data_IF_181122745268
#
_entry.id   IF_181122745268
#
_cell.length_a   1.000
_cell.length_b   1.000
_cell.length_c   1.000
_cell.angle_alpha   90.00
_cell.angle_beta   90.00
_cell.angle_gamma   90.00
#
_symmetry.space_group_name_H-M   'P 1'
#
loop_
_entity.id
_entity.type
_entity.pdbx_description
1 polymer ?
#
# COMPACT_ATOMS: atom_id res chain seq x y z
N UNK A 1 -27.30 16.25 -0.38
CA UNK A 1 -26.36 14.73 -0.08
C UNK A 1 -26.49 14.44 1.39
N UNK A 2 -26.07 13.06 1.39
CA UNK A 2 -26.45 12.85 3.50
C UNK A 2 -25.18 13.67 3.99
N UNK A 3 -24.19 13.50 3.65
CA UNK A 3 -22.64 14.04 3.66
C UNK A 3 -22.81 15.57 4.18
N UNK A 4 -23.51 16.23 3.12
CA UNK A 4 -23.66 18.13 3.16
C UNK A 4 -24.30 18.00 4.64
N UNK A 5 -25.80 17.10 4.55
CA UNK A 5 -26.45 17.19 5.85
C UNK A 5 -25.94 16.80 6.60
N UNK A 6 -25.26 15.64 7.02
CA UNK A 6 -24.53 15.19 8.21
C UNK A 6 -23.54 16.50 8.55
N UNK A 7 -22.93 16.86 7.81
CA UNK A 7 -22.06 18.36 8.32
C UNK A 7 -23.13 19.17 8.86
N UNK A 8 -23.90 19.75 8.09
CA UNK A 8 -24.59 20.65 8.88
C UNK A 8 -25.34 20.21 9.93
N UNK A 9 -26.18 19.20 10.15
CA UNK A 9 -27.21 18.85 11.20
C UNK A 9 -26.39 18.68 12.43
N UNK A 10 -24.33 18.57 12.53
CA UNK A 10 -24.05 18.70 13.83
C UNK A 10 -23.32 19.99 13.78
N UNK A 11 -22.96 20.67 12.77
CA UNK A 11 -22.30 22.30 13.04
C UNK A 11 -21.25 22.00 12.84
N UNK A 12 -20.85 21.03 11.94
CA UNK A 12 -18.89 20.52 11.90
C UNK A 12 -18.82 21.23 10.46
N UNK A 13 -17.98 22.33 10.30
CA UNK A 13 -17.45 22.66 8.82
C UNK A 13 -16.27 22.41 8.71
N UNK A 14 -15.31 21.88 9.73
CA UNK A 14 -13.98 20.92 9.55
C UNK A 14 -13.77 19.50 9.25
N UNK A 15 -14.70 18.75 8.63
CA UNK A 15 -15.16 17.49 8.11
C UNK A 15 -15.06 16.96 6.68
N UNK A 16 -13.99 16.53 6.19
CA UNK A 16 -14.19 16.09 5.06
C UNK A 16 -14.37 14.28 4.59
N UNK A 17 -15.20 14.24 3.75
CA UNK A 17 -15.85 12.03 3.59
C UNK A 17 -15.40 12.53 1.94
N UNK A 18 -14.43 11.24 2.10
CA UNK A 18 -14.28 10.67 0.41
C UNK A 18 -14.79 9.16 0.47
N UNK A 19 -15.71 9.05 -0.53
CA UNK A 19 -15.68 7.46 -0.83
C UNK A 19 -14.64 7.31 -1.40
N UNK A 20 -14.33 5.88 -1.42
CA UNK A 20 -13.30 5.34 -2.59
C UNK A 20 -13.61 3.92 -2.50
N UNK A 21 -14.29 3.35 -3.12
CA UNK A 21 -14.69 2.38 -3.95
C UNK A 21 -16.01 1.59 -2.72
N UNK A 22 -15.84 0.99 -1.95
CA UNK A 22 -16.56 0.26 -0.77
C UNK A 22 -16.54 0.78 0.61
N UNK A 23 -15.17 2.13 0.58
CA UNK A 23 -15.01 2.27 2.25
C UNK A 23 -15.06 3.76 1.38
N UNK A 24 -15.50 4.30 2.76
CA UNK A 24 -15.33 5.72 3.18
C UNK A 24 -13.87 6.35 4.19
N UNK A 25 -13.68 7.39 3.63
CA UNK A 25 -12.59 8.29 4.43
C UNK A 25 -13.30 9.64 5.50
N UNK A 26 -12.69 9.62 6.66
CA UNK A 26 -13.19 10.29 7.61
C UNK A 26 -12.16 11.23 7.48
N UNK A 27 -11.89 12.53 7.53
CA UNK A 27 -10.63 13.50 7.46
C UNK A 27 -11.09 14.60 8.68
N UNK A 28 -10.40 15.67 9.74
CA UNK A 28 -11.04 16.89 9.85
C UNK A 28 -10.55 16.90 11.54
N UNK A 29 -11.33 17.94 12.01
CA UNK A 29 -11.40 17.74 13.44
C UNK A 29 -11.82 16.19 14.41
N UNK A 30 -10.91 15.83 15.60
CA UNK A 30 -11.05 14.90 15.56
C UNK A 30 -13.01 14.51 16.22
N UNK A 31 -13.47 15.28 17.26
CA UNK A 31 -14.52 15.49 17.64
C UNK A 31 -15.51 15.29 16.60
N UNK A 32 -15.50 16.28 15.62
CA UNK A 32 -16.44 15.98 14.57
C UNK A 32 -16.36 15.06 13.53
N UNK A 33 -15.07 14.55 13.38
CA UNK A 33 -14.90 13.49 12.76
C UNK A 33 -15.61 12.18 13.78
N UNK A 34 -15.57 11.80 14.93
CA UNK A 34 -16.14 11.07 15.48
C UNK A 34 -17.43 10.99 15.62
N UNK A 35 -18.09 12.23 15.72
CA UNK A 35 -19.80 12.48 15.38
C UNK A 35 -20.60 12.22 14.20
N UNK A 36 -19.29 12.36 12.86
CA UNK A 36 -20.07 12.03 11.57
C UNK A 36 -19.86 10.61 11.47
N UNK A 37 -18.90 10.23 11.34
CA UNK A 37 -18.75 8.50 11.80
C UNK A 37 -19.51 7.61 12.23
N UNK A 38 -20.45 7.90 13.31
CA UNK A 38 -21.36 7.49 14.21
C UNK A 38 -22.74 7.83 13.20
N UNK A 39 -22.46 8.93 12.91
CA UNK A 39 -23.65 9.11 12.11
C UNK A 39 -23.83 8.43 10.31
N UNK A 40 -22.74 8.27 10.39
CA UNK A 40 -22.69 7.45 8.86
C UNK A 40 -22.86 6.02 9.36
N UNK A 41 -22.49 5.52 9.82
CA UNK A 41 -22.10 3.83 10.66
C UNK A 41 -23.78 3.99 10.65
N UNK A 42 -24.34 4.70 11.71
CA UNK A 42 -26.05 4.53 11.81
C UNK A 42 -26.94 4.45 10.58
N UNK A 43 -26.43 5.61 9.74
CA UNK A 43 -27.05 5.22 8.28
C UNK A 43 -27.00 4.04 7.64
N UNK A 44 -25.83 3.65 7.30
CA UNK A 44 -25.29 2.02 6.54
C UNK A 44 -25.58 0.95 7.35
N UNK A 45 -26.04 1.32 8.71
CA UNK A 45 -26.62 0.19 9.50
C UNK A 45 -28.18 -0.12 9.12
N UNK A 46 -28.86 1.15 8.91
CA UNK A 46 -30.83 1.35 8.46
C UNK A 46 -30.67 0.86 7.08
N UNK A 47 -29.80 1.20 6.11
CA UNK A 47 -29.63 0.68 4.96
C UNK A 47 -29.59 -0.89 4.69
N UNK A 48 -29.21 -1.91 5.56
CA UNK A 48 -28.92 -3.11 5.80
C UNK A 48 -26.91 -3.65 5.22
N UNK A 49 -26.32 -2.13 5.61
CA UNK A 49 -25.29 -2.63 5.16
C UNK A 49 -24.67 -2.73 6.68
N UNK A 50 -23.26 -3.86 6.97
CA UNK A 50 -22.25 -3.63 8.02
C UNK A 50 -21.15 -3.01 7.90
N UNK A 51 -20.32 -2.21 8.74
CA UNK A 51 -19.08 -1.71 8.63
C UNK A 51 -18.81 -2.90 10.13
N UNK A 52 -17.84 -3.85 9.63
CA UNK A 52 -17.13 -4.50 11.05
C UNK A 52 -16.14 -3.58 11.50
N UNK A 53 -16.18 -3.49 13.11
CA UNK A 53 -14.89 -2.97 13.95
C UNK A 53 -13.83 -3.28 14.06
N UNK A 54 -13.67 -4.41 13.54
CA UNK A 54 -12.35 -4.93 13.13
C UNK A 54 -11.45 -4.07 11.63
N UNK A 55 -12.33 -4.11 10.88
CA UNK A 55 -11.81 -3.83 9.75
C UNK A 55 -12.07 -2.05 9.69
N UNK A 56 -12.23 -1.29 10.52
CA UNK A 56 -11.78 0.30 10.64
C UNK A 56 -10.68 0.17 10.98
N UNK A 57 -10.05 1.17 10.46
CA UNK A 57 -8.36 1.71 10.47
C UNK A 57 -8.21 3.32 10.52
N UNK A 58 -8.00 3.64 11.56
CA UNK A 58 -7.22 4.91 12.03
C UNK A 58 -5.74 5.45 11.41
N UNK A 59 -6.04 6.09 10.57
CA UNK A 59 -4.61 7.18 10.15
C UNK A 59 -3.76 7.71 11.30
N UNK A 60 -2.83 7.38 11.82
CA UNK A 60 -2.18 8.61 12.34
C UNK A 60 -0.85 8.75 11.83
N UNK A 61 0.41 8.79 12.75
CA UNK A 61 1.84 8.98 12.18
C UNK A 61 2.67 7.50 12.15
N UNK A 62 1.83 6.45 12.42
CA UNK A 62 2.49 5.21 12.36
C UNK A 62 2.03 4.84 11.45
N UNK A 63 2.77 3.92 10.00
CA UNK A 63 2.34 3.87 8.69
C UNK A 63 1.44 2.12 9.08
N UNK A 64 0.24 2.34 8.35
CA UNK A 64 -0.96 1.59 8.27
C UNK A 64 -1.08 1.04 7.09
N UNK A 65 -1.52 -0.24 6.56
CA UNK A 65 -1.76 -0.52 5.69
C UNK A 65 -3.12 -0.28 4.71
N UNK A 66 -3.40 0.37 3.67
CA UNK A 66 -4.17 0.23 2.97
C UNK A 66 -4.46 -0.03 1.61
N UNK A 67 -4.79 -0.31 0.53
CA UNK A 67 -4.94 -0.32 -0.99
C UNK A 67 -3.69 -0.85 -1.17
N UNK A 68 -3.32 -2.04 -0.51
CA UNK A 68 -1.67 -2.66 -0.46
C UNK A 68 -0.49 -2.24 0.01
N UNK A 69 -0.40 -1.22 0.25
CA UNK A 69 0.21 0.08 0.70
C UNK A 69 0.54 0.29 1.95
N UNK A 70 1.68 1.19 2.74
CA UNK A 70 1.50 1.91 4.15
C UNK A 70 1.18 3.37 3.78
N UNK A 71 0.42 3.69 4.66
CA UNK A 71 -0.04 5.29 4.24
C UNK A 71 0.07 5.93 5.83
N UNK A 72 0.64 6.83 5.84
CA UNK A 72 0.56 7.78 7.23
C UNK A 72 -0.42 9.27 7.16
N UNK A 73 -0.59 9.81 8.02
CA UNK A 73 -1.92 11.01 8.42
C UNK A 73 -0.25 12.24 8.74
N UNK A 74 0.12 12.78 7.77
CA UNK A 74 0.86 13.72 8.32
C UNK A 74 0.90 15.14 7.34
N UNK A 75 0.62 16.29 8.59
CA UNK A 75 0.63 17.57 8.37
C UNK A 75 -0.52 17.61 7.13
N UNK A 76 -2.03 16.92 7.73
CA UNK A 76 -3.51 17.52 7.03
C UNK A 76 -3.69 16.68 6.25
N UNK A 77 -2.10 15.72 5.14
CA UNK A 77 -2.29 14.85 3.85
C UNK A 77 -2.41 13.41 4.20
N UNK A 78 -3.04 12.43 3.43
CA UNK A 78 -2.37 11.24 3.93
C UNK A 78 -1.90 11.37 2.78
N UNK A 79 -0.09 10.51 3.18
CA UNK A 79 1.12 10.51 2.65
C UNK A 79 1.08 8.94 2.57
N UNK A 80 1.73 8.22 1.31
CA UNK A 80 2.36 6.72 0.92
C UNK A 80 3.20 7.02 1.25
N UNK A 81 4.02 5.65 2.43
CA UNK A 81 4.82 5.24 2.95
C UNK A 81 5.65 4.08 2.84
N UNK A 82 6.62 4.28 1.85
CA UNK A 82 7.64 2.58 2.49
C UNK A 82 7.49 2.10 3.33
N UNK A 83 7.41 0.97 3.67
CA UNK A 83 7.50 -0.13 4.52
C UNK A 83 8.85 -0.23 5.25
N UNK A 84 9.28 0.32 6.23
CA UNK A 84 10.25 -0.19 6.68
C UNK A 84 11.34 -1.75 6.44
N UNK A 85 12.48 -1.27 6.52
CA UNK A 85 13.01 -2.89 5.80
C UNK A 85 13.22 -3.95 7.27
N UNK A 86 13.66 -3.31 8.31
CA UNK A 86 13.44 -3.69 9.89
C UNK A 86 12.26 -4.67 9.67
N UNK A 87 11.25 -4.71 9.25
CA UNK A 87 9.78 -5.19 9.38
C UNK A 87 9.96 -6.90 8.93
N UNK A 88 10.98 -6.96 7.97
CA UNK A 88 10.94 -7.82 6.69
C UNK A 88 12.22 -8.71 7.06
N UNK A 89 11.94 -9.48 8.71
CA UNK A 89 12.90 -10.33 8.78
C UNK A 89 12.83 -11.23 8.17
N UNK A 90 13.71 -12.53 7.66
CA UNK A 90 13.51 -14.21 6.51
C UNK A 90 13.33 -15.05 7.65
N UNK A 91 14.06 -14.78 8.83
CA UNK A 91 14.29 -16.22 9.50
C UNK A 91 15.22 -16.82 9.06
N UNK A 92 15.36 -18.24 9.91
CA UNK A 92 16.69 -18.94 9.38
C UNK A 92 16.53 -19.58 8.53
N UNK A 93 17.34 -19.80 7.07
CA UNK A 93 16.85 -20.25 5.62
C UNK A 93 16.66 -21.81 5.56
N UNK A 94 17.00 -22.36 6.37
CA UNK A 94 16.81 -23.88 6.78
C UNK A 94 15.03 -24.08 7.23
N UNK A 95 14.88 -23.04 7.78
CA UNK A 95 13.11 -23.06 8.21
C UNK A 95 12.32 -22.10 6.70
N UNK A 96 12.63 -21.56 5.62
CA UNK A 96 12.44 -21.13 4.70
C UNK A 96 11.01 -21.86 3.96
N UNK A 97 9.77 -21.11 4.17
CA UNK A 97 8.62 -21.89 3.26
C UNK A 97 8.13 -21.06 2.29
N UNK A 98 7.62 -21.73 1.22
CA UNK A 98 7.27 -21.16 0.05
C UNK A 98 6.23 -19.86 0.56
N UNK A 99 5.53 -19.99 1.35
CA UNK A 99 4.32 -19.19 1.90
C UNK A 99 5.45 -17.76 2.88
N UNK A 100 6.15 -17.95 3.60
CA UNK A 100 7.16 -16.83 3.67
C UNK A 100 8.06 -16.27 2.84
N UNK A 101 8.62 -16.99 1.73
CA UNK A 101 9.00 -15.79 0.87
C UNK A 101 8.03 -15.13 0.24
N UNK A 102 6.85 -15.98 -0.24
CA UNK A 102 5.88 -14.93 -0.83
C UNK A 102 5.16 -13.56 -0.07
N UNK A 103 5.25 -13.92 0.82
CA UNK A 103 4.74 -12.82 2.08
C UNK A 103 6.07 -11.76 2.58
N UNK A 104 7.13 -12.44 2.36
CA UNK A 104 8.05 -11.31 2.40
C UNK A 104 8.34 -10.60 1.08
N UNK A 105 8.22 -11.20 0.14
CA UNK A 105 8.77 -10.61 -1.27
C UNK A 105 7.18 -9.98 -1.60
N UNK A 106 6.08 -9.99 -1.16
CA UNK A 106 4.62 -9.60 -1.38
C UNK A 106 5.05 -7.84 -0.40
N UNK A 107 5.99 -7.53 0.08
CA UNK A 107 6.03 -6.14 0.92
C UNK A 107 6.40 -5.30 -0.03
N UNK A 108 7.87 -5.77 -1.38
CA UNK A 108 7.90 -5.09 -2.03
C UNK A 108 7.18 -4.15 -3.19
N UNK A 109 6.02 -3.54 -2.64
CA UNK A 109 5.22 -2.88 -3.42
C UNK A 109 5.65 -1.54 -4.38
N UNK A 110 5.02 -1.17 -5.85
CA UNK A 110 5.64 0.14 -6.61
C UNK A 110 5.35 1.49 -5.27
N UNK A 111 6.09 2.14 -5.88
CA UNK A 111 6.07 3.63 -4.87
C UNK A 111 6.64 5.02 -5.59
N UNK A 112 7.93 4.55 -6.09
CA UNK A 112 8.46 5.63 -6.70
C UNK A 112 8.53 5.41 -7.93
N UNK A 113 8.59 4.05 -8.72
CA UNK A 113 8.79 3.71 -10.22
C UNK A 113 10.72 3.85 -10.57
N UNK A 114 11.05 4.06 -9.22
CA UNK A 114 12.57 4.37 -9.56
C UNK A 114 13.63 3.20 -9.87
N UNK A 115 14.72 3.20 -10.10
CA UNK A 115 15.97 2.05 -10.56
C UNK A 115 15.77 1.19 -9.40
N UNK A 116 16.40 1.40 -7.99
CA UNK A 116 16.67 0.54 -6.79
C UNK A 116 15.11 0.05 -6.27
N UNK A 117 14.12 1.01 -6.45
CA UNK A 117 12.40 0.27 -6.17
C UNK A 117 12.10 -1.29 -7.60
N UNK A 118 12.71 -1.00 -8.06
CA UNK A 118 12.99 -1.74 -9.86
C UNK A 118 13.33 -2.69 -9.50
N UNK A 119 15.13 -2.89 -8.94
CA UNK A 119 15.78 -4.19 -8.28
C UNK A 119 15.12 -4.27 -7.74
N UNK A 120 14.82 -3.81 -6.75
CA UNK A 120 14.32 -4.28 -5.12
C UNK A 120 13.29 -5.59 -5.48
N UNK A 121 12.14 -5.16 -6.14
CA UNK A 121 10.94 -5.72 -6.62
C UNK A 121 11.21 -7.16 -7.85
N UNK A 122 12.47 -6.65 -8.55
CA UNK A 122 12.81 -7.86 -9.58
C UNK A 122 13.71 -9.11 -8.65
N UNK A 123 14.37 -8.88 -7.69
CA UNK A 123 14.83 -9.64 -6.84
C UNK A 123 13.79 -9.99 -6.00
N UNK A 124 12.63 -9.50 -5.79
CA UNK A 124 11.76 -10.20 -4.85
C UNK A 124 10.97 -11.40 -5.91
N UNK A 125 10.54 -10.95 -7.28
CA UNK A 125 10.19 -11.91 -8.16
C UNK A 125 10.90 -12.78 -8.64
N UNK A 126 12.14 -12.84 -8.63
CA UNK A 126 13.35 -14.12 -8.76
C UNK A 126 13.23 -15.03 -7.17
N UNK A 127 13.20 -15.10 -6.44
CA UNK A 127 12.99 -15.67 -5.17
C UNK A 127 11.79 -16.18 -5.06
N UNK A 128 10.44 -15.47 -5.73
CA UNK A 128 8.89 -16.65 -5.85
C UNK A 128 9.39 -17.05 -6.85
N UNK A 129 10.07 -16.94 -7.95
CA UNK A 129 9.98 -18.04 -8.96
C UNK A 129 11.04 -19.07 -8.16
N UNK A 130 12.14 -19.10 -7.67
CA UNK A 130 13.04 -19.83 -7.03
C UNK A 130 11.67 -20.81 -5.90
N UNK A 131 11.09 -20.14 -5.00
CA UNK A 131 10.20 -20.53 -4.05
C UNK A 131 9.40 -21.34 -4.56
N UNK A 132 8.69 -21.22 -6.04
CA UNK A 132 7.96 -21.86 -6.56
C UNK A 132 7.91 -23.45 -6.63
N UNK A 133 9.45 -23.88 -6.88
CA UNK A 133 9.68 -25.36 -7.03
C UNK A 133 9.49 -26.01 -6.14
N UNK A 134 9.12 -25.23 -4.93
CA UNK A 134 8.96 -25.81 -3.85
C UNK A 134 7.22 -26.72 -4.10
N UNK A 135 7.24 -28.35 -3.32
CA UNK A 135 5.85 -29.03 -3.85
C UNK A 135 5.01 -28.19 -2.11
N UNK A 136 5.42 -27.68 -1.45
CA UNK A 136 3.90 -27.00 -0.19
C UNK A 136 4.69 -25.69 -0.16
N UNK A 137 3.02 -25.10 0.33
CA UNK A 137 3.09 -23.77 1.16
C UNK A 137 3.93 -23.78 1.95
N UNK A 138 3.78 -24.11 3.34
CA UNK A 138 3.66 -24.42 4.70
C UNK A 138 4.71 -24.99 5.33
N UNK A 139 5.36 -25.81 4.42
CA UNK A 139 6.29 -26.97 5.50
C UNK A 139 7.25 -26.52 4.42
N UNK A 140 8.84 -26.29 5.28
CA UNK A 140 10.20 -25.99 5.01
C UNK A 140 10.46 -27.67 4.70
N UNK A 141 11.11 -27.97 3.30
CA UNK A 141 11.86 -28.87 2.58
C UNK A 141 13.00 -29.24 3.14
N UNK A 142 13.71 -29.89 3.69
CA UNK A 142 15.21 -30.20 4.06
C UNK A 142 15.92 -31.02 2.74
N UNK A 143 16.85 -29.92 2.42
CA UNK A 143 17.79 -30.02 1.54
C UNK A 143 17.47 -29.34 0.26
N UNK A 144 16.44 -29.10 0.16
CA UNK A 144 16.05 -28.29 -0.69
C UNK A 144 17.03 -27.28 -1.38
N UNK A 145 16.99 -27.02 -2.63
CA UNK A 145 18.22 -26.12 -3.27
C UNK A 145 18.06 -24.47 -4.02
N UNK A 146 16.30 -24.11 -3.55
CA UNK A 146 16.15 -22.91 -3.69
C UNK A 146 16.30 -22.10 -2.49
N UNK A 147 16.19 -22.42 -0.92
CA UNK A 147 15.87 -21.43 -0.02
C UNK A 147 16.84 -20.61 -0.12
N UNK A 148 18.29 -21.35 -0.12
CA UNK A 148 19.17 -20.48 0.08
C UNK A 148 19.92 -19.22 -1.28
N UNK A 149 19.73 -19.54 -2.23
CA UNK A 149 19.36 -18.44 -3.48
C UNK A 149 18.03 -17.49 -3.02
N UNK A 150 16.97 -17.89 -3.12
CA UNK A 150 15.81 -17.37 -2.27
C UNK A 150 16.44 -16.46 -1.39
N UNK A 151 16.97 -16.59 0.16
CA UNK A 151 17.38 -16.17 1.21
C UNK A 151 18.20 -14.73 0.63
N UNK A 152 19.12 -15.04 -0.76
CA UNK A 152 20.14 -13.71 -1.28
C UNK A 152 19.22 -12.92 -1.80
N UNK A 153 18.46 -12.80 -2.49
CA UNK A 153 17.72 -12.23 -3.42
C UNK A 153 16.73 -11.33 -2.65
N UNK A 154 15.98 -11.99 -1.56
CA UNK A 154 15.51 -11.34 -0.57
C UNK A 154 16.15 -10.28 -0.17
N UNK A 155 17.52 -10.79 0.35
CA UNK A 155 18.24 -9.79 1.05
C UNK A 155 18.56 -8.55 0.26
N UNK A 156 18.92 -9.21 -1.25
CA UNK A 156 19.36 -7.70 -2.07
C UNK A 156 17.99 -7.42 -2.53
N UNK A 157 16.92 -8.07 -2.53
CA UNK A 157 15.88 -7.01 -2.35
C UNK A 157 15.65 -5.77 -1.34
N UNK A 158 15.93 -5.86 0.28
CA UNK A 158 16.19 -5.34 1.05
C UNK A 158 16.79 -4.03 0.81
N UNK A 159 18.42 -5.00 0.67
CA UNK A 159 18.80 -3.57 0.32
C UNK A 159 19.12 -2.56 -0.38
N UNK A 160 18.37 -3.34 -1.69
CA UNK A 160 17.53 -1.94 -2.93
C UNK A 160 16.67 -1.24 -2.41
N UNK A 161 15.53 -1.60 -1.11
CA UNK A 161 14.30 -1.29 -1.03
C UNK A 161 14.78 0.12 0.07
N UNK A 162 15.62 -0.34 0.97
CA UNK A 162 16.49 0.78 1.82
C UNK A 162 16.92 1.58 0.86
N UNK A 163 17.65 1.76 -0.62
CA UNK A 163 18.56 2.70 -1.18
C UNK A 163 16.98 3.40 -1.91
N UNK A 164 16.15 2.62 -2.53
CA UNK A 164 15.18 3.50 -2.92
C UNK A 164 14.53 4.88 -1.79
N UNK A 165 14.43 4.06 -0.68
CA UNK A 165 13.50 4.86 0.70
C UNK A 165 15.08 6.51 0.53
N UNK A 166 16.13 5.93 0.48
CA UNK A 166 17.49 7.55 0.45
C UNK A 166 17.31 8.27 -0.52
N UNK A 167 16.97 7.75 -2.00
CA UNK A 167 17.75 8.03 -2.91
C UNK A 167 16.16 8.72 -4.15
N UNK A 168 14.66 7.77 -3.89
CA UNK A 168 13.80 8.05 -4.59
C UNK A 168 12.69 8.88 -4.11
N UNK A 169 13.03 8.13 -2.54
CA UNK A 169 11.46 8.66 -1.66
C UNK A 169 11.13 10.53 -1.75
N UNK A 170 12.18 10.79 -1.87
CA UNK A 170 12.55 12.11 -1.63
C UNK A 170 12.53 13.01 -3.19
N UNK A 171 12.36 12.16 -4.28
CA UNK A 171 11.85 12.85 -5.78
C UNK A 171 10.59 12.25 -6.03
N UNK A 172 9.88 11.95 -4.91
CA UNK A 172 7.88 11.67 -5.15
C UNK A 172 7.40 13.10 -5.35
N UNK A 173 6.83 12.72 -6.60
CA UNK A 173 5.74 14.72 -7.00
C UNK A 173 4.64 14.04 -6.60
N UNK A 174 4.24 14.47 -5.36
CA UNK A 174 2.46 14.90 -4.96
C UNK A 174 1.85 15.80 -5.65
N UNK A 175 1.42 15.01 -6.59
CA UNK A 175 0.37 15.58 -7.43
C UNK A 175 -0.69 15.91 -6.80
N UNK A 176 -0.90 17.46 -6.92
CA UNK A 176 -2.47 18.28 -5.99
C UNK A 176 -3.18 18.67 -7.32
N UNK A 177 -4.27 18.82 -6.47
CA UNK A 177 -5.53 19.68 -7.37
C UNK A 177 -5.87 18.64 -9.05
N UNK A 178 -5.63 17.40 -9.03
CA UNK A 178 -5.57 16.68 -10.34
C UNK A 178 -7.31 16.59 -10.04
N UNK A 179 -7.91 16.57 -11.45
CA UNK A 179 -9.07 16.06 -11.62
C UNK A 179 -9.56 15.24 -12.38
N UNK A 180 -8.30 14.79 -13.70
CA UNK A 180 -8.46 13.37 -14.29
C UNK A 180 -6.37 12.74 -13.99
N UNK A 181 -6.98 11.73 -14.09
CA UNK A 181 -5.66 11.10 -14.24
C UNK A 181 -5.94 10.49 -15.28
N UNK A 182 -4.94 10.01 -16.27
CA UNK A 182 -4.47 9.57 -17.97
C UNK A 182 -3.76 8.10 -17.32
N UNK A 183 -4.13 6.90 -17.39
CA UNK A 183 -3.10 5.72 -17.24
C UNK A 183 -2.95 5.67 -19.05
N UNK A 184 -1.73 5.61 -19.41
CA UNK A 184 -1.29 4.84 -20.81
C UNK A 184 -0.31 3.75 -20.59
N UNK A 185 -1.25 2.68 -21.23
CA UNK A 185 -0.50 1.30 -20.70
C UNK A 185 0.10 0.55 -21.69
N UNK A 186 1.39 0.81 -21.78
CA UNK A 186 2.03 -0.41 -22.88
C UNK A 186 1.56 -1.92 -23.03
N UNK A 187 1.05 -2.46 -23.81
CA UNK A 187 0.41 -3.23 -24.16
C UNK A 187 1.57 -4.03 -24.96
N UNK A 188 2.21 -3.91 -25.34
CA UNK A 188 3.63 -4.86 -26.36
C UNK A 188 3.74 -6.00 -25.76
N UNK A 189 2.94 -6.31 -24.47
CA UNK A 189 3.66 -7.69 -23.96
C UNK A 189 5.09 -7.79 -23.74
N UNK A 190 6.14 -6.73 -23.98
CA UNK A 190 7.56 -6.87 -23.74
C UNK A 190 7.72 -6.43 -22.23
N UNK A 191 6.97 -5.46 -21.72
CA UNK A 191 7.16 -5.36 -20.01
C UNK A 191 5.52 -3.91 -19.43
N UNK A 192 5.17 -4.75 -18.26
CA UNK A 192 3.87 -3.95 -18.16
C UNK A 192 4.98 -2.34 -17.43
N UNK A 193 4.40 -1.43 -18.56
CA UNK A 193 4.93 -0.21 -18.29
C UNK A 193 3.60 0.78 -17.66
N UNK A 194 3.19 1.92 -17.11
CA UNK A 194 2.35 2.82 -17.05
C UNK A 194 3.22 3.71 -16.58
N UNK A 195 2.48 4.83 -17.29
CA UNK A 195 2.94 6.51 -17.06
C UNK A 195 1.57 7.02 -16.59
N UNK A 196 1.45 7.89 -15.59
CA UNK A 196 0.29 8.70 -14.89
C UNK A 196 0.96 10.00 -15.30
N UNK A 197 -0.31 10.54 -15.98
CA UNK A 197 -0.10 12.34 -16.30
C UNK A 197 -1.65 12.54 -15.97
N UNK A 198 -1.34 14.31 -15.59
CA UNK A 198 -2.28 15.07 -15.26
C UNK A 198 -2.86 15.55 -16.73
N UNK A 199 -3.90 15.43 -16.90
CA UNK A 199 -4.83 15.78 -17.88
C UNK A 199 -4.39 16.95 -18.34
N UNK A 200 -4.39 17.74 -17.92
CA UNK A 200 -4.62 19.54 -17.96
C UNK A 200 -3.11 20.10 -18.75
N UNK A 201 -1.61 19.73 -17.89
CA UNK A 201 -0.70 19.98 -18.24
C UNK A 201 0.54 18.66 -18.82
N UNK A 202 -0.44 17.66 -19.30
CA UNK A 202 0.64 17.01 -20.12
C UNK A 202 1.55 16.28 -19.62
N UNK A 203 2.26 16.79 -18.06
CA UNK A 203 3.66 16.35 -17.56
C UNK A 203 3.32 15.04 -16.96
N UNK A 204 4.12 14.29 -16.62
CA UNK A 204 4.15 13.33 -15.67
C UNK A 204 4.51 13.67 -14.11
#
# INVERSE_FOLDING_TARGET
MVIEKARSLLGYHKVSIVPVMNDFLLWGDPRAVEAVERLLLKVWQATGFQCPLAKRTSWGESPTRWLGSHWIWCDGSLKLVRPQGADIALGNVEGLTKRRVFQVAGRFTEISGGVNESLARAHADCARVLASKASTWDVAEPGNDWALPASVHLGLSLKYWEQAAILEDAELCLLTGIKCIIAEVDASAGGYGFVWKDSDSGSP
#
